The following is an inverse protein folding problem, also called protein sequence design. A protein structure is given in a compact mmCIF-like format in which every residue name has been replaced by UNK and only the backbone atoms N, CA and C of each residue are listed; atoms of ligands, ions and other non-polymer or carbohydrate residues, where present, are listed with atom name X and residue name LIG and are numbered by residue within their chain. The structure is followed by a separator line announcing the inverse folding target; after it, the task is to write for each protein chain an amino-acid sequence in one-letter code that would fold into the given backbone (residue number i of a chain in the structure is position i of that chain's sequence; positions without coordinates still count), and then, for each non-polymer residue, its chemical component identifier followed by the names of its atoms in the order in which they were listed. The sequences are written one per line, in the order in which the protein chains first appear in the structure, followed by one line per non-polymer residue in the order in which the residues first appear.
data_IF_442634870809
#
_entry.id   IF_442634870809
#
_cell.length_a   1.000
_cell.length_b   1.000
_cell.length_c   1.000
_cell.angle_alpha   90.00
_cell.angle_beta   90.00
_cell.angle_gamma   90.00
#
_symmetry.space_group_name_H-M   'P 1'
#
loop_
_entity.id
_entity.type
_entity.pdbx_description
1 polymer ?
#
# COMPACT_ATOMS: atom_id res chain seq x y z
N UNK A 1 30.13 28.43 -14.13
CA UNK A 1 30.98 27.29 -13.58
C UNK A 1 32.10 27.37 -14.02
N UNK A 2 33.39 27.28 -13.02
CA UNK A 2 34.54 26.59 -13.20
C UNK A 2 34.49 25.31 -14.24
N UNK A 3 35.46 25.27 -15.06
CA UNK A 3 36.00 23.89 -15.63
C UNK A 3 36.36 22.82 -14.18
N UNK A 4 36.87 23.25 -13.45
CA UNK A 4 37.35 22.55 -12.63
C UNK A 4 36.42 21.59 -11.92
N UNK A 5 34.93 22.32 -11.72
CA UNK A 5 34.11 21.63 -11.06
C UNK A 5 33.22 20.80 -12.01
N UNK A 6 32.92 20.88 -13.20
CA UNK A 6 32.86 19.92 -14.14
C UNK A 6 33.42 18.68 -14.04
N UNK A 7 34.69 18.76 -14.44
CA UNK A 7 35.62 17.52 -14.13
C UNK A 7 34.90 16.76 -12.92
N UNK A 8 35.26 17.63 -11.67
CA UNK A 8 34.87 16.79 -10.35
C UNK A 8 33.61 16.07 -10.12
N UNK A 9 32.39 16.50 -11.04
CA UNK A 9 31.41 15.92 -10.76
C UNK A 9 31.41 14.44 -12.11
N UNK A 10 32.30 14.97 -13.09
CA UNK A 10 31.90 14.12 -14.18
C UNK A 10 33.03 12.82 -13.38
N UNK A 11 33.83 12.86 -12.89
CA UNK A 11 35.20 11.96 -12.32
C UNK A 11 34.00 10.86 -11.17
N UNK A 12 33.26 12.00 -10.03
CA UNK A 12 32.70 11.14 -9.65
C UNK A 12 31.29 10.30 -10.07
N UNK A 13 30.59 11.14 -11.13
CA UNK A 13 29.57 10.21 -11.86
C UNK A 13 30.23 8.77 -12.54
N UNK A 14 31.46 8.34 -12.98
CA UNK A 14 32.15 7.74 -13.33
C UNK A 14 32.14 6.93 -11.95
N UNK A 15 32.94 7.30 -10.76
CA UNK A 15 33.47 6.44 -9.87
C UNK A 15 31.92 5.52 -9.39
N UNK A 16 31.15 6.16 -9.37
CA UNK A 16 29.37 5.80 -8.74
C UNK A 16 28.74 4.61 -10.24
N UNK A 17 29.62 4.54 -11.68
CA UNK A 17 29.52 3.72 -12.38
C UNK A 17 27.76 4.17 -13.32
N UNK A 18 27.62 5.51 -13.16
CA UNK A 18 26.81 6.64 -14.04
C UNK A 18 27.54 6.81 -15.55
N UNK A 19 28.49 6.91 -15.22
CA UNK A 19 29.49 7.26 -16.59
C UNK A 19 30.14 6.20 -16.81
N UNK A 20 30.56 5.99 -18.19
CA UNK A 20 31.87 5.00 -19.01
C UNK A 20 32.70 6.26 -19.67
N UNK A 21 34.18 6.39 -19.19
CA UNK A 21 35.33 7.11 -19.75
C UNK A 21 35.93 6.50 -21.00
N UNK A 22 35.42 6.39 -22.43
CA UNK A 22 36.37 5.39 -23.64
C UNK A 22 37.15 6.58 -23.62
N UNK A 23 38.54 6.28 -23.89
CA UNK A 23 39.84 6.95 -24.41
C UNK A 23 39.80 7.03 -25.53
N UNK A 24 40.07 8.83 -25.52
CA UNK A 24 39.88 9.51 -27.42
C UNK A 24 38.73 9.91 -27.43
N UNK A 25 37.25 9.71 -27.11
CA UNK A 25 36.14 9.83 -27.46
C UNK A 25 35.46 10.27 -26.35
N UNK A 26 35.41 10.53 -25.41
CA UNK A 26 34.59 11.65 -24.24
C UNK A 26 34.04 9.95 -22.87
N UNK A 27 33.12 10.74 -22.82
CA UNK A 27 32.29 10.43 -21.31
C UNK A 27 30.67 9.52 -21.57
N UNK A 28 30.21 8.61 -21.87
CA UNK A 28 28.93 8.06 -22.63
C UNK A 28 28.27 7.83 -21.11
N UNK A 29 27.21 7.42 -21.08
CA UNK A 29 26.00 7.19 -19.81
C UNK A 29 25.99 5.75 -19.99
N UNK A 30 26.64 4.92 -19.09
CA UNK A 30 27.01 3.44 -18.34
C UNK A 30 25.80 2.91 -18.60
N UNK A 31 25.88 2.04 -19.61
CA UNK A 31 24.76 1.01 -19.56
C UNK A 31 24.04 0.19 -18.38
N UNK A 32 23.00 0.84 -18.00
CA UNK A 32 22.52 -0.10 -16.43
C UNK A 32 22.45 -1.19 -16.63
N UNK A 33 23.40 -1.81 -16.17
CA UNK A 33 23.13 -3.37 -16.22
C UNK A 33 21.91 -3.37 -14.56
N UNK A 34 20.38 -3.19 -15.62
CA UNK A 34 19.30 -4.16 -14.74
C UNK A 34 19.91 -5.46 -13.85
N UNK A 35 20.53 -5.39 -12.99
CA UNK A 35 21.18 -6.23 -11.78
C UNK A 35 18.99 -6.94 -11.89
N UNK A 36 19.09 -8.32 -11.98
CA UNK A 36 17.86 -8.85 -12.05
C UNK A 36 18.01 -9.03 -10.29
N UNK A 37 17.23 -8.57 -9.29
CA UNK A 37 17.00 -8.60 -7.99
C UNK A 37 17.04 -10.24 -8.37
N UNK A 38 18.47 -10.66 -7.52
CA UNK A 38 18.45 -12.20 -6.97
C UNK A 38 17.46 -12.21 -5.96
N UNK A 39 16.36 -12.05 -6.38
CA UNK A 39 15.48 -12.47 -5.38
C UNK A 39 15.99 -13.79 -4.69
N UNK A 40 15.69 -13.46 -3.41
CA UNK A 40 16.00 -14.89 -2.73
C UNK A 40 14.49 -15.32 -2.06
N UNK A 41 14.29 -16.62 -2.74
CA UNK A 41 12.91 -17.43 -2.62
C UNK A 41 12.92 -17.85 -1.06
N UNK A 42 12.14 -16.98 -0.19
CA UNK A 42 11.74 -17.68 1.13
C UNK A 42 12.96 -17.09 1.83
N UNK A 43 13.72 -16.89 1.54
CA UNK A 43 14.21 -15.61 2.60
C UNK A 43 13.70 -15.24 3.49
N UNK A 44 13.46 -15.56 5.07
CA UNK A 44 12.79 -14.90 6.28
C UNK A 44 13.65 -13.18 6.25
N UNK A 45 12.65 -12.66 6.46
CA UNK A 45 13.20 -11.20 6.76
C UNK A 45 14.04 -11.16 8.10
N UNK A 46 15.41 -11.38 7.96
CA UNK A 46 15.97 -11.56 9.31
C UNK A 46 15.77 -10.09 9.88
N UNK A 47 15.19 -10.49 11.02
CA UNK A 47 15.39 -9.31 12.36
C UNK A 47 16.69 -8.21 12.10
N UNK A 48 17.53 -8.94 11.96
CA UNK A 48 18.68 -8.55 12.77
C UNK A 48 19.72 -7.10 11.06
N UNK A 49 18.88 -6.79 10.15
CA UNK A 49 19.60 -6.31 8.90
C UNK A 49 18.41 -5.15 9.23
N UNK A 50 17.26 -4.77 9.98
CA UNK A 50 17.15 -3.20 10.27
C UNK A 50 17.42 -2.40 11.41
N UNK A 51 18.90 -1.88 11.49
CA UNK A 51 19.27 -1.13 12.67
C UNK A 51 18.85 0.25 12.71
N UNK A 52 17.93 0.04 11.65
CA UNK A 52 16.90 1.73 11.98
C UNK A 52 15.38 1.46 12.60
N UNK A 53 15.21 2.09 13.48
CA UNK A 53 13.52 2.08 13.83
C UNK A 53 13.41 2.98 12.49
N UNK A 54 12.18 2.24 11.66
CA UNK A 54 11.07 2.89 11.04
C UNK A 54 10.26 3.96 10.88
N UNK A 55 9.38 3.61 12.68
CA UNK A 55 8.82 4.44 13.46
C UNK A 55 9.66 5.78 13.34
N UNK A 56 10.56 5.50 13.79
CA UNK A 56 11.92 7.01 13.98
C UNK A 56 11.73 7.28 12.73
N UNK A 57 12.30 7.23 11.73
CA UNK A 57 12.39 7.70 10.34
C UNK A 57 11.65 8.20 10.20
N UNK A 58 10.68 7.48 10.17
CA UNK A 58 9.08 8.53 9.83
C UNK A 58 8.51 9.20 10.76
N UNK A 59 8.79 9.52 12.13
CA UNK A 59 8.83 10.57 12.75
C UNK A 59 9.82 11.60 12.32
N UNK A 60 11.04 11.38 11.88
CA UNK A 60 12.01 12.46 11.48
C UNK A 60 11.78 13.10 10.34
N UNK A 61 11.07 12.68 9.64
CA UNK A 61 10.55 13.17 8.50
C UNK A 61 9.90 13.96 8.15
N UNK A 62 8.53 13.32 9.02
CA UNK A 62 7.53 14.18 9.35
C UNK A 62 7.82 15.70 10.03
N UNK A 63 8.84 15.58 11.07
CA UNK A 63 9.12 16.80 12.03
C UNK A 63 10.28 17.47 11.47
N UNK A 64 10.83 17.12 10.21
CA UNK A 64 11.92 17.88 9.69
C UNK A 64 11.32 19.42 8.99
N UNK A 65 11.44 20.29 9.33
CA UNK A 65 11.58 21.75 9.44
C UNK A 65 12.49 22.30 8.26
N UNK A 66 13.68 21.68 7.84
CA UNK A 66 14.97 21.93 6.98
C UNK A 66 14.47 22.85 6.00
N UNK A 67 13.34 22.46 5.24
CA UNK A 67 13.02 23.19 3.95
C UNK A 67 13.52 22.25 2.72
N UNK A 68 14.61 21.35 3.44
CA UNK A 68 14.56 20.00 2.10
C UNK A 68 13.80 19.65 1.45
N UNK A 69 14.08 19.06 -0.05
CA UNK A 69 13.31 18.61 -0.50
C UNK A 69 12.86 17.31 -0.43
N UNK A 70 11.71 16.84 0.02
CA UNK A 70 10.91 15.90 0.48
C UNK A 70 10.80 14.79 -0.17
N UNK A 71 11.47 13.89 -0.93
CA UNK A 71 11.38 13.57 -2.03
C UNK A 71 10.70 11.68 -1.64
N UNK A 72 10.92 11.79 -0.54
CA UNK A 72 10.40 10.10 0.72
C UNK A 72 9.19 10.28 1.37
N UNK A 73 8.67 11.43 1.38
CA UNK A 73 7.09 11.79 2.00
C UNK A 73 6.07 11.83 1.03
N UNK A 74 5.83 10.28 1.79
CA UNK A 74 3.66 10.39 0.87
C UNK A 74 3.30 11.00 1.00
N UNK A 75 2.86 11.95 -0.30
CA UNK A 75 1.87 12.87 -0.32
C UNK A 75 1.81 13.64 -2.02
N UNK A 76 1.04 13.87 -2.46
CA UNK A 76 0.53 14.77 -3.63
C UNK A 76 1.03 16.19 -3.39
N UNK A 77 1.75 16.82 -4.49
CA UNK A 77 1.60 18.38 -4.21
C UNK A 77 0.66 19.12 -4.02
N UNK A 78 0.67 19.67 -3.38
CA UNK A 78 -0.49 20.85 -3.14
C UNK A 78 -1.24 21.05 -4.28
N UNK A 79 -0.74 21.80 -5.12
CA UNK A 79 -1.57 21.97 -6.48
C UNK A 79 -1.68 20.97 -7.12
N UNK A 80 -1.94 19.71 -6.66
CA UNK A 80 -2.78 18.65 -7.45
C UNK A 80 -4.11 18.11 -6.71
N UNK A 81 -3.86 18.92 -5.78
CA UNK A 81 -5.86 18.84 -4.59
C UNK A 81 -5.66 20.05 -4.81
N UNK A 82 -7.49 19.88 -4.19
CA UNK A 82 -8.09 21.95 -4.45
C UNK A 82 -8.60 21.75 -3.15
N UNK A 83 -7.87 22.47 -2.86
CA UNK A 83 -8.53 23.20 -0.97
C UNK A 83 -9.20 24.01 -1.11
N UNK A 84 -9.41 24.74 -2.50
CA UNK A 84 -10.76 26.22 -2.15
C UNK A 84 -11.89 25.06 -2.28
N UNK A 85 -12.01 23.97 -2.81
CA UNK A 85 -13.25 23.00 -3.01
C UNK A 85 -13.36 22.61 -1.50
N UNK A 86 -12.13 22.10 -1.16
CA UNK A 86 -12.58 21.35 0.30
C UNK A 86 -12.87 22.45 1.55
N UNK A 87 -12.15 23.78 1.07
CA UNK A 87 -12.74 24.76 2.23
C UNK A 87 -14.48 25.41 2.03
N UNK A 88 -14.93 24.93 0.77
CA UNK A 88 -15.67 25.50 0.44
C UNK A 88 -17.11 24.13 1.12
N UNK A 89 -16.59 22.77 0.99
CA UNK A 89 -17.42 22.05 1.74
C UNK A 89 -17.54 21.65 2.80
N UNK A 90 -16.03 22.42 3.94
CA UNK A 90 -16.07 22.69 5.62
C UNK A 90 -16.96 23.62 5.49
N UNK A 91 -16.85 24.89 4.81
CA UNK A 91 -18.08 25.77 5.20
C UNK A 91 -19.37 25.15 5.34
N UNK A 92 -19.73 24.79 4.22
CA UNK A 92 -21.25 24.30 3.83
C UNK A 92 -21.72 23.61 5.23
N UNK A 93 -20.86 22.23 5.36
CA UNK A 93 -21.01 21.76 6.81
C UNK A 93 -21.33 22.38 8.12
N UNK A 94 -20.35 23.65 8.26
CA UNK A 94 -20.40 23.81 9.16
C UNK A 94 -21.75 25.40 9.73
N UNK A 95 -22.25 25.87 8.58
CA UNK A 95 -23.62 26.49 8.77
C UNK A 95 -24.73 25.38 8.90
N UNK A 96 -24.66 23.93 8.63
CA UNK A 96 -25.85 23.18 8.86
C UNK A 96 -25.86 23.06 10.10
N UNK A 97 -27.56 22.87 10.74
CA UNK A 97 -28.17 22.89 12.39
C UNK A 97 -27.27 21.69 12.75
N UNK A 98 -26.48 22.35 14.06
CA UNK A 98 -25.34 21.29 14.79
C UNK A 98 -26.12 19.92 15.65
N UNK A 99 -27.32 19.60 15.33
CA UNK A 99 -27.52 18.50 15.56
C UNK A 99 -27.09 16.87 15.41
N UNK A 100 -26.65 16.61 14.42
CA UNK A 100 -25.66 15.53 14.07
C UNK A 100 -24.29 15.81 14.44
N UNK A 101 -23.53 17.16 14.67
CA UNK A 101 -22.45 17.00 15.32
C UNK A 101 -21.94 16.46 17.03
N UNK A 102 -22.90 16.15 16.89
CA UNK A 102 -22.95 16.44 19.08
C UNK A 102 -23.38 14.48 18.99
N UNK A 103 -23.84 13.63 18.02
CA UNK A 103 -23.82 12.65 18.49
C UNK A 103 -22.96 11.30 17.93
N UNK A 104 -22.94 10.32 18.79
CA UNK A 104 -22.31 9.06 18.26
C UNK A 104 -22.80 8.66 16.74
N UNK A 105 -21.73 8.33 15.86
CA UNK A 105 -21.99 7.92 14.96
C UNK A 105 -22.20 6.31 14.78
N UNK A 106 -22.93 5.71 13.46
CA UNK A 106 -23.40 4.67 13.45
C UNK A 106 -21.62 3.36 13.58
N UNK A 107 -21.84 2.32 14.08
CA UNK A 107 -20.56 1.83 14.18
C UNK A 107 -19.73 1.12 13.31
N UNK A 108 -20.88 1.11 11.72
CA UNK A 108 -20.11 1.15 10.52
C UNK A 108 -19.67 2.48 9.76
N UNK A 109 -20.11 3.64 10.23
CA UNK A 109 -19.47 4.91 9.87
C UNK A 109 -21.25 5.20 9.29
N UNK A 110 -20.82 6.83 8.73
CA UNK A 110 -21.55 7.49 8.03
C UNK A 110 -22.33 7.14 6.93
N UNK A 111 -23.80 6.40 7.15
CA UNK A 111 -24.34 5.64 5.48
C UNK A 111 -24.42 6.26 4.22
N UNK A 112 -24.30 7.83 3.67
CA UNK A 112 -24.36 8.34 2.78
C UNK A 112 -22.80 8.14 2.43
N UNK A 113 -21.94 8.27 3.42
CA UNK A 113 -20.59 7.76 2.72
C UNK A 113 -20.24 6.56 2.51
N UNK A 114 -20.68 5.40 2.92
CA UNK A 114 -20.99 4.03 2.62
C UNK A 114 -21.29 3.69 1.65
N UNK A 115 -22.31 4.25 1.06
CA UNK A 115 -23.30 4.24 -0.44
C UNK A 115 -22.50 4.67 -1.32
N UNK A 116 -21.85 6.49 -1.25
CA UNK A 116 -20.39 6.75 -2.50
C UNK A 116 -19.83 5.89 -2.47
N UNK A 117 -18.69 5.05 -1.75
CA UNK A 117 -18.05 3.57 -1.44
C UNK A 117 -18.53 2.58 -2.26
N UNK A 118 -19.85 2.39 -1.81
CA UNK A 118 -20.29 1.06 -3.05
C UNK A 118 -20.22 1.90 -4.32
N UNK A 119 -20.99 2.90 -4.95
CA UNK A 119 -20.69 3.17 -6.26
C UNK A 119 -19.45 3.04 -6.76
N UNK A 120 -18.16 3.70 -5.93
CA UNK A 120 -17.09 3.52 -6.40
C UNK A 120 -16.50 2.17 -6.76
N UNK A 121 -16.81 1.37 -5.76
CA UNK A 121 -16.41 0.21 -6.05
C UNK A 121 -16.65 -0.59 -6.53
N UNK A 122 -18.01 -0.61 -7.18
CA UNK A 122 -18.84 -0.86 -8.00
C UNK A 122 -17.99 -0.91 -9.74
N UNK A 123 -17.53 0.50 -9.90
CA UNK A 123 -16.92 1.10 -11.18
C UNK A 123 -15.44 0.20 -11.50
N UNK A 124 -14.78 -0.57 -10.09
CA UNK A 124 -13.79 -1.61 -10.02
C UNK A 124 -14.50 -3.15 -10.11
N UNK A 125 -15.72 -3.11 -10.51
CA UNK A 125 -16.99 -4.45 -10.39
C UNK A 125 -16.96 -5.28 -9.25
N UNK A 126 -16.46 -4.81 -7.56
CA UNK A 126 -16.81 -4.91 -6.65
C UNK A 126 -18.04 -4.81 -5.93
N UNK A 127 -18.73 -6.04 -6.13
CA UNK A 127 -20.49 -5.67 -5.99
C UNK A 127 -20.34 -6.07 -4.58
N UNK A 128 -21.21 -5.11 -3.76
CA UNK A 128 -21.66 -5.06 -2.03
C UNK A 128 -22.50 -4.05 -2.00
N UNK A 129 -23.30 -4.82 -0.96
CA UNK A 129 -24.24 -4.15 0.34
C UNK A 129 -23.31 -2.78 0.92
N UNK A 130 -23.73 -1.87 1.06
CA UNK A 130 -23.57 -0.58 2.33
C UNK A 130 -22.91 -1.35 3.46
N UNK A 131 -23.96 -2.59 3.72
CA UNK A 131 -23.88 -3.02 5.03
C UNK A 131 -22.07 -3.70 5.17
N UNK A 132 -21.33 -4.24 3.95
CA UNK A 132 -19.71 -4.47 3.76
C UNK A 132 -18.93 -3.79 3.66
N UNK A 133 -19.31 -2.67 4.27
CA UNK A 133 -18.21 -1.46 3.99
C UNK A 133 -18.67 -0.75 5.64
N UNK A 134 -17.18 -1.03 6.31
CA UNK A 134 -16.71 -0.71 7.43
C UNK A 134 -16.24 0.89 6.86
N UNK A 135 -16.59 1.98 7.66
CA UNK A 135 -15.57 2.90 7.80
C UNK A 135 -14.63 3.11 9.09
N UNK A 136 -12.99 3.67 8.77
CA UNK A 136 -11.96 3.37 9.27
C UNK A 136 -11.44 5.02 9.46
N UNK A 137 -10.86 5.33 10.21
CA UNK A 137 -9.62 6.34 10.30
C UNK A 137 -8.55 6.10 9.80
N UNK A 138 -8.60 5.92 8.28
CA UNK A 138 -7.79 5.69 7.46
C UNK A 138 -7.70 3.99 6.89
N UNK A 139 -6.70 3.84 6.00
CA UNK A 139 -5.98 2.65 5.79
C UNK A 139 -5.46 1.90 7.07
N UNK A 140 -4.64 2.71 7.94
CA UNK A 140 -3.83 2.73 9.42
C UNK A 140 -4.53 1.41 10.08
N UNK A 141 -6.24 1.91 10.46
CA UNK A 141 -6.86 1.68 11.38
C UNK A 141 -7.55 0.50 10.57
N UNK A 142 -7.72 0.61 9.47
CA UNK A 142 -8.29 -0.93 8.36
C UNK A 142 -7.83 -1.95 8.85
N UNK A 143 -5.79 -1.56 8.82
CA UNK A 143 -4.84 -2.58 8.78
C UNK A 143 -4.92 -3.38 10.40
N UNK A 144 -5.07 -2.55 10.63
CA UNK A 144 -5.42 -2.76 12.50
C UNK A 144 -5.87 -3.91 12.71
N UNK A 145 -7.18 -3.13 12.15
CA UNK A 145 -8.50 -3.89 12.94
C UNK A 145 -8.61 -5.56 11.88
N UNK A 146 -8.14 -5.43 10.64
CA UNK A 146 -7.89 -6.61 10.08
C UNK A 146 -6.88 -7.62 10.64
N UNK A 147 -5.62 -7.06 11.07
CA UNK A 147 -4.37 -7.69 11.04
C UNK A 147 -4.84 -8.30 12.55
N UNK A 148 -5.85 -8.08 13.78
CA UNK A 148 -5.78 -8.23 14.98
C UNK A 148 -7.03 -9.16 15.15
N UNK A 149 -7.95 -9.66 13.75
CA UNK A 149 -8.45 -10.14 13.50
C UNK A 149 -8.25 -11.52 12.99
N UNK A 150 -7.51 -11.49 11.85
CA UNK A 150 -7.39 -12.91 11.26
C UNK A 150 -6.14 -13.03 12.06
N UNK A 151 -4.73 -12.38 12.54
CA UNK A 151 -3.98 -13.20 13.38
C UNK A 151 -4.04 -13.20 14.41
N UNK A 152 -2.68 -14.07 15.35
CA UNK A 152 -2.37 -13.67 16.39
C UNK A 152 -0.67 -13.56 16.38
N UNK A 153 -0.02 -12.95 17.22
CA UNK A 153 1.32 -13.27 17.36
C UNK A 153 2.26 -14.83 17.28
N UNK A 154 2.79 -14.57 16.42
CA UNK A 154 3.84 -16.19 15.96
C UNK A 154 3.01 -16.26 14.59
N UNK A 155 2.25 -16.30 13.73
CA UNK A 155 1.51 -16.23 12.99
C UNK A 155 2.18 -15.65 11.51
N UNK A 156 2.05 -16.68 10.71
CA UNK A 156 3.40 -16.31 9.13
C UNK A 156 2.15 -15.54 8.49
N UNK A 157 2.54 -14.45 7.87
CA UNK A 157 2.35 -13.55 6.82
C UNK A 157 2.92 -13.36 5.78
N UNK A 158 2.42 -13.56 4.87
CA UNK A 158 3.62 -13.42 3.39
C UNK A 158 2.68 -11.73 2.74
N UNK A 159 4.10 -11.21 2.15
CA UNK A 159 4.13 -9.52 2.09
C UNK A 159 4.81 -9.66 0.30
N UNK A 160 4.64 -8.35 0.17
CA UNK A 160 5.44 -8.35 -1.51
C UNK A 160 7.21 -8.05 -0.92
N UNK A 161 8.19 -8.31 -1.68
CA UNK A 161 9.34 -7.83 -1.53
C UNK A 161 10.25 -7.39 -3.23
N UNK A 162 10.11 -5.92 -3.14
CA UNK A 162 9.74 -4.77 -2.06
C UNK A 162 8.47 -4.49 -1.91
N UNK A 163 8.21 -3.78 -0.34
CA UNK A 163 7.25 -3.38 -0.62
C UNK A 163 7.04 -2.50 0.98
N UNK A 164 5.30 -2.22 1.16
CA UNK A 164 5.00 -1.33 1.77
C UNK A 164 5.88 -0.93 3.44
N UNK A 165 7.03 -0.72 4.16
CA UNK A 165 7.72 -0.51 4.73
C UNK A 165 6.82 -0.13 5.99
N UNK A 166 6.03 0.95 6.48
CA UNK A 166 5.06 0.89 7.38
C UNK A 166 4.35 -0.68 7.98
N UNK A 167 3.82 -1.24 6.85
CA UNK A 167 3.23 -2.31 7.45
C UNK A 167 3.84 -2.79 7.68
N UNK A 168 5.36 -3.38 7.01
CA UNK A 168 6.55 -4.22 7.38
C UNK A 168 7.00 -4.09 9.29
N UNK A 169 7.16 -3.00 9.12
CA UNK A 169 7.17 -2.60 10.80
C UNK A 169 6.12 -2.72 11.76
N UNK A 170 4.55 -2.46 11.43
CA UNK A 170 3.38 -2.85 12.19
C UNK A 170 3.31 -4.11 12.24
N UNK A 171 3.35 -4.95 11.37
CA UNK A 171 3.49 -6.48 11.30
C UNK A 171 4.18 -7.11 12.59
N UNK A 172 5.57 -6.74 12.24
CA UNK A 172 6.60 -7.32 13.18
C UNK A 172 6.65 -6.81 14.57
N UNK A 173 5.77 -5.13 14.72
CA UNK A 173 5.86 -4.89 16.18
C UNK A 173 4.49 -6.07 16.86
N UNK A 174 3.33 -6.30 16.13
CA UNK A 174 2.20 -6.74 16.37
C UNK A 174 2.87 -8.56 16.45
N UNK A 175 4.10 -8.97 16.49
CA UNK A 175 4.41 -10.20 16.75
C UNK A 175 4.08 -11.45 15.61
N UNK A 176 3.52 -11.06 14.28
CA UNK A 176 4.10 -11.96 13.49
C UNK A 176 5.33 -12.13 12.63
N UNK A 177 5.49 -13.70 12.15
CA UNK A 177 6.68 -14.03 11.07
C UNK A 177 6.62 -13.42 9.97
N UNK A 178 6.85 -12.36 9.22
CA UNK A 178 7.62 -12.11 7.68
C UNK A 178 7.81 -12.90 7.03
N UNK A 179 7.35 -13.28 5.73
CA UNK A 179 7.69 -14.47 4.47
C UNK A 179 7.62 -13.58 3.46
N UNK A 180 8.62 -13.29 2.44
CA UNK A 180 8.33 -12.23 2.01
C UNK A 180 8.23 -12.97 0.11
N UNK A 181 7.18 -12.86 -0.56
CA UNK A 181 7.47 -13.07 -1.87
C UNK A 181 8.03 -12.12 -3.26
N UNK A 182 8.91 -12.49 -3.80
CA UNK A 182 9.57 -11.32 -4.76
C UNK A 182 8.83 -10.57 -5.90
N UNK A 183 8.53 -9.25 -6.20
CA UNK A 183 7.85 -8.86 -6.73
C UNK A 183 8.77 -8.61 -8.19
N UNK A 184 7.86 -8.73 -9.24
CA UNK A 184 8.23 -7.79 -10.89
C UNK A 184 7.43 -7.15 -11.30
N UNK A 185 7.59 -6.94 -12.11
CA UNK A 185 6.93 -5.84 -12.79
C UNK A 185 5.11 -6.07 -13.05
N UNK A 186 5.00 -7.50 -13.10
CA UNK A 186 3.39 -7.95 -13.15
C UNK A 186 2.94 -8.01 -12.34
N UNK A 187 3.55 -7.75 -11.43
CA UNK A 187 2.64 -8.52 -9.70
C UNK A 187 4.19 -9.34 -8.79
N UNK A 188 3.64 -10.15 -7.97
CA UNK A 188 4.46 -11.13 -7.33
C UNK A 188 4.83 -12.23 -8.17
N UNK A 189 6.10 -12.52 -8.24
CA UNK A 189 6.75 -13.97 -8.99
C UNK A 189 6.12 -14.46 -8.18
N UNK A 190 5.11 -15.59 -9.21
CA UNK A 190 3.49 -16.39 -8.71
C UNK A 190 4.17 -17.83 -8.91
N UNK A 191 5.54 -18.52 -8.46
CA UNK A 191 5.95 -19.78 -8.87
C UNK A 191 6.87 -19.39 -7.10
N UNK A 192 7.34 -18.12 -7.27
CA UNK A 192 8.06 -18.51 -5.40
C UNK A 192 7.02 -17.85 -4.51
N UNK A 193 5.71 -17.33 -5.11
CA UNK A 193 4.56 -17.52 -4.37
C UNK A 193 4.18 -18.54 -3.40
N UNK A 194 3.72 -19.30 -4.44
CA UNK A 194 3.69 -20.78 -4.03
C UNK A 194 4.53 -21.43 -3.43
N UNK A 195 6.07 -21.44 -3.76
CA UNK A 195 6.66 -22.19 -2.91
C UNK A 195 7.06 -21.49 -1.68
N UNK A 196 6.76 -19.92 -1.09
CA UNK A 196 6.62 -19.84 -0.04
C UNK A 196 5.79 -20.12 0.69
N UNK A 197 4.03 -20.08 0.02
CA UNK A 197 3.22 -20.62 0.84
C UNK A 197 2.96 -22.26 0.83
N UNK A 198 3.89 -22.31 -0.13
CA UNK A 198 3.86 -24.25 0.30
C UNK A 198 4.48 -24.57 1.43
N UNK A 199 5.98 -23.60 2.05
CA UNK A 199 7.03 -23.83 2.30
C UNK A 199 6.17 -23.35 3.96
N UNK A 200 5.67 -21.98 4.22
CA UNK A 200 5.41 -21.75 5.54
C UNK A 200 3.98 -21.30 5.98
N UNK A 201 3.36 -21.69 5.04
CA UNK A 201 1.82 -21.70 5.28
C UNK A 201 1.53 -20.52 5.87
N UNK A 202 1.55 -19.46 4.78
CA UNK A 202 0.86 -17.98 5.44
C UNK A 202 -0.50 -18.13 5.92
N UNK A 203 -0.82 -17.43 6.99
CA UNK A 203 -2.69 -16.95 7.19
C UNK A 203 -2.96 -16.15 6.31
N UNK A 204 -2.27 -15.27 5.89
CA UNK A 204 -2.57 -13.48 5.36
C UNK A 204 -1.00 -13.60 4.53
N UNK A 205 -1.92 -13.05 3.16
CA UNK A 205 -1.02 -12.52 1.91
C UNK A 205 -1.29 -10.55 1.99
N UNK A 206 -0.64 -10.06 2.34
CA UNK A 206 -0.73 -8.75 1.85
C UNK A 206 -0.44 -8.47 0.45
N UNK A 207 -1.57 -7.76 -0.49
CA UNK A 207 -1.28 -7.54 -1.63
C UNK A 207 -1.47 -6.00 -1.54
N UNK A 208 -0.81 -5.32 -2.95
CA UNK A 208 -1.08 -4.44 -3.44
C UNK A 208 -1.45 -4.22 -4.94
N UNK A 209 -2.41 -4.11 -5.55
CA UNK A 209 -2.51 -5.26 -6.67
C UNK A 209 -2.34 -3.11 -7.81
N UNK A 210 -2.77 -2.44 -7.76
CA UNK A 210 -2.41 -0.94 -8.33
C UNK A 210 -1.17 -0.18 -7.54
N UNK A 211 -0.52 0.24 -8.47
CA UNK A 211 0.30 1.19 -8.29
C UNK A 211 1.01 0.82 -7.00
N UNK A 212 2.06 -0.32 -6.97
CA UNK A 212 2.74 -0.69 -5.43
C UNK A 212 3.26 0.02 -4.95
N UNK A 213 3.07 0.36 -3.76
CA UNK A 213 4.48 1.35 -3.05
C UNK A 213 5.58 0.13 -2.98
N UNK A 214 7.01 0.18 -3.12
CA UNK A 214 7.28 1.26 -3.91
C UNK A 214 7.70 1.50 -5.56
N UNK A 215 7.07 -0.14 -6.17
CA UNK A 215 7.58 0.07 -7.27
C UNK A 215 6.80 0.61 -8.66
N UNK A 216 5.37 1.11 -8.12
CA UNK A 216 4.33 1.62 -8.89
C UNK A 216 4.18 0.54 -9.82
N UNK A 217 4.35 -0.54 -9.66
CA UNK A 217 3.89 -1.73 -11.10
C UNK A 217 2.31 -1.92 -10.49
N UNK A 218 1.46 -2.40 -11.63
CA UNK A 218 0.00 -2.81 -10.98
C UNK A 218 0.39 -4.73 -11.43
N UNK A 219 -0.59 -5.30 -10.92
CA UNK A 219 -0.56 -6.45 -10.98
C UNK A 219 -1.27 -6.69 -12.25
N UNK A 220 -0.89 -7.92 -13.03
CA UNK A 220 -1.67 -8.46 -14.22
C UNK A 220 -2.36 -9.57 -14.15
N UNK A 221 -3.73 -9.19 -15.00
CA UNK A 221 -5.04 -10.25 -14.95
C UNK A 221 -4.19 -12.00 -14.51
N UNK A 222 -3.59 -12.53 -15.44
CA UNK A 222 -2.90 -13.55 -15.24
C UNK A 222 -2.40 -13.98 -13.88
N UNK A 223 -1.59 -12.85 -13.06
CA UNK A 223 -0.67 -13.00 -12.07
C UNK A 223 -1.75 -12.66 -10.78
N UNK A 224 -3.11 -12.20 -11.05
CA UNK A 224 -4.38 -12.23 -10.31
C UNK A 224 -4.74 -13.90 -9.96
N UNK A 225 -4.96 -14.45 -10.91
CA UNK A 225 -5.37 -15.33 -11.41
C UNK A 225 -4.59 -16.48 -11.02
N UNK A 226 -3.31 -16.59 -10.60
CA UNK A 226 -2.62 -17.31 -9.89
C UNK A 226 -2.56 -16.99 -8.53
N UNK A 227 -2.51 -15.81 -8.27
CA UNK A 227 -2.34 -15.29 -6.63
C UNK A 227 -3.60 -16.13 -6.10
N UNK A 228 -4.80 -15.84 -6.33
CA UNK A 228 -5.97 -16.33 -6.05
C UNK A 228 -6.15 -17.69 -6.08
N UNK A 229 -5.61 -18.28 -7.01
CA UNK A 229 -5.27 -20.56 -7.08
C UNK A 229 -4.76 -21.03 -5.71
N UNK A 230 -3.42 -19.69 -5.98
CA UNK A 230 -2.58 -20.32 -4.78
C UNK A 230 -3.08 -20.15 -3.10
N UNK A 231 -4.15 -18.80 -3.16
CA UNK A 231 -5.18 -18.83 -1.81
C UNK A 231 -5.51 -19.81 -1.54
N UNK A 232 -6.49 -20.53 -2.76
CA UNK A 232 -6.97 -21.06 -2.41
C UNK A 232 -6.68 -22.47 -2.21
N UNK A 233 -5.41 -23.13 -2.89
CA UNK A 233 -4.82 -23.81 -2.80
C UNK A 233 -4.09 -24.44 -1.34
N UNK A 234 -3.51 -23.16 -0.74
CA UNK A 234 -2.67 -22.87 0.15
C UNK A 234 -4.20 -22.96 1.75
N UNK A 235 -4.68 -22.05 1.65
CA UNK A 235 -5.41 -21.91 1.91
C UNK A 235 -5.55 -20.39 3.01
N UNK A 236 -5.00 -19.26 2.62
CA UNK A 236 -4.89 -18.31 3.29
C UNK A 236 -5.95 -16.84 2.62
N UNK A 237 -5.57 -16.17 3.50
CA UNK A 237 -6.84 -14.91 3.39
C UNK A 237 -5.65 -13.61 2.59
N UNK A 238 -6.16 -13.13 1.98
CA UNK A 238 -5.64 -12.00 0.99
C UNK A 238 -6.05 -10.54 1.51
N UNK A 239 -5.44 -9.51 1.89
CA UNK A 239 -5.57 -8.26 2.37
C UNK A 239 -5.38 -7.50 0.95
N UNK A 240 -5.91 -6.81 0.27
CA UNK A 240 -5.67 -6.15 -0.82
C UNK A 240 -5.51 -4.82 -0.25
N UNK A 241 -4.49 -3.70 -0.02
CA UNK A 241 -3.91 -2.42 0.01
C UNK A 241 -4.70 -1.81 -0.99
N UNK A 242 -5.61 -0.85 -1.73
CA UNK A 242 -6.07 -0.08 -2.86
C UNK A 242 -6.03 1.46 -2.60
N UNK A 243 -4.91 1.81 -2.06
CA UNK A 243 -4.63 3.09 -1.05
C UNK A 243 -4.50 4.19 -2.39
N UNK A 244 -4.08 4.10 -3.50
CA UNK A 244 -3.35 4.28 -4.61
C UNK A 244 -4.94 4.18 -6.00
N UNK A 245 -5.81 3.58 -5.65
CA UNK A 245 -6.79 3.35 -6.31
C UNK A 245 -7.28 4.46 -7.68
N UNK A 246 -7.26 5.38 -6.77
CA UNK A 246 -8.37 7.05 -7.28
C UNK A 246 -6.76 8.04 -8.20
N UNK A 247 -5.68 7.14 -8.52
CA UNK A 247 -4.34 7.73 -9.02
C UNK A 247 -4.77 7.02 -10.07
N UNK A 248 -5.04 5.80 -10.70
CA UNK A 248 -4.41 5.06 -12.33
C UNK A 248 -5.74 6.07 -13.07
N UNK A 249 -5.20 6.45 -14.19
CA UNK A 249 -5.62 6.84 -15.41
C UNK A 249 -6.84 6.05 -15.96
N UNK A 250 -6.69 4.38 -15.84
CA UNK A 250 -7.53 3.35 -16.38
C UNK A 250 -7.63 2.22 -15.32
N UNK A 251 -8.84 2.16 -14.38
CA UNK A 251 -8.61 1.36 -13.40
C UNK A 251 -9.27 -0.16 -14.17
N UNK A 252 -8.32 -1.10 -13.24
CA UNK A 252 -7.96 -1.93 -13.51
C UNK A 252 -8.96 -3.27 -12.59
N UNK A 253 -9.13 -4.22 -12.90
CA UNK A 253 -9.57 -5.20 -12.28
C UNK A 253 -9.00 -5.30 -10.68
N UNK A 254 -9.54 -5.53 -9.19
CA UNK A 254 -8.93 -5.90 -8.50
C UNK A 254 -8.93 -7.48 -7.83
N UNK A 255 -7.96 -7.80 -7.00
CA UNK A 255 -8.65 -9.55 -6.62
C UNK A 255 -9.75 -9.61 -5.86
N UNK A 256 -10.15 -8.49 -5.31
CA UNK A 256 -11.55 -8.43 -4.62
C UNK A 256 -12.75 -8.74 -5.71
N UNK A 257 -12.68 -8.27 -6.96
CA UNK A 257 -13.20 -8.34 -7.94
C UNK A 257 -13.52 -9.71 -8.42
N UNK A 258 -12.54 -10.76 -8.57
CA UNK A 258 -12.27 -11.61 -9.23
C UNK A 258 -12.63 -12.64 -8.21
N UNK A 259 -12.54 -12.34 -6.82
CA UNK A 259 -12.55 -13.52 -5.52
C UNK A 259 -13.73 -13.47 -5.39
N UNK A 260 -14.99 -12.03 -5.80
CA UNK A 260 -16.25 -11.48 -5.02
C UNK A 260 -15.85 -12.03 -3.02
N UNK A 261 -14.80 -11.28 -2.79
CA UNK A 261 -14.72 -11.52 -1.43
C UNK A 261 -14.75 -12.36 -0.38
N UNK A 262 -14.51 -13.56 -1.20
CA UNK A 262 -14.71 -14.82 -0.53
C UNK A 262 -13.59 -14.96 0.66
N UNK A 263 -12.25 -14.80 -0.32
CA UNK A 263 -11.01 -14.20 0.32
C UNK A 263 -9.98 -13.12 0.63
N UNK A 264 -10.19 -12.49 -0.42
CA UNK A 264 -9.84 -11.20 0.25
C UNK A 264 -10.88 -10.08 0.47
N UNK A 265 -9.85 -8.97 1.29
CA UNK A 265 -10.26 -8.35 2.29
C UNK A 265 -9.90 -7.17 1.72
N UNK A 266 -11.24 -6.11 0.96
CA UNK A 266 -10.36 -4.63 0.50
C UNK A 266 -10.34 -3.61 1.28
N UNK A 267 -9.07 -3.44 1.44
CA UNK A 267 -8.65 -1.52 1.78
C UNK A 267 -8.88 -0.73 0.90
N UNK A 268 -9.39 0.45 1.07
CA UNK A 268 -9.28 2.09 0.55
C UNK A 268 -9.18 3.04 1.03
N UNK A 269 -8.30 4.04 0.37
CA UNK A 269 -7.90 5.68 1.50
C UNK A 269 -8.51 6.77 0.69
N UNK A 270 -8.78 7.75 1.19
CA UNK A 270 -8.70 8.77 0.60
C UNK A 270 -7.92 9.72 0.84
N UNK A 271 -6.64 9.10 1.83
CA UNK A 271 -5.29 9.94 2.60
C UNK A 271 -4.55 10.83 0.87
N UNK A 272 -4.39 10.05 -0.43
CA UNK A 272 -3.76 10.27 -1.39
C UNK A 272 -4.62 11.41 -2.55
N UNK A 273 -5.68 11.21 -2.49
CA UNK A 273 -6.44 12.03 -3.20
C UNK A 273 -7.20 12.92 -2.71
N UNK A 274 -7.83 12.81 -1.31
CA UNK A 274 -8.95 14.03 -0.63
C UNK A 274 -8.42 14.94 -0.29
N UNK A 275 -7.70 14.40 1.34
CA UNK A 275 -6.99 14.70 2.00
C UNK A 275 -6.27 13.64 3.38
N UNK A 276 -4.89 13.63 3.68
CA UNK A 276 -4.22 12.88 4.65
C UNK A 276 -4.41 13.06 5.68
N UNK A 277 -5.36 14.84 6.05
CA UNK A 277 -5.41 14.82 7.09
C UNK A 277 -6.82 14.60 7.77
N UNK A 278 -7.62 14.29 7.04
CA UNK A 278 -8.83 13.73 7.67
C UNK A 278 -8.79 12.60 7.97
N UNK A 279 -8.28 11.58 7.60
CA UNK A 279 -8.30 10.52 8.21
C UNK A 279 -9.19 9.26 7.50
N UNK A 280 -9.47 9.24 6.57
CA UNK A 280 -10.88 8.22 6.04
C UNK A 280 -10.37 7.61 5.28
N UNK A 281 -10.94 6.08 5.72
CA UNK A 281 -10.76 5.14 5.06
C UNK A 281 -12.08 4.58 5.08
N UNK A 282 -11.73 2.84 4.65
CA UNK A 282 -12.84 1.78 4.77
C UNK A 282 -12.51 0.08 4.42
N UNK A 283 -12.56 -0.39 4.84
CA UNK A 283 -12.77 -2.45 5.05
C UNK A 283 -14.24 -2.20 4.12
N UNK A 284 -13.78 -3.40 2.76
CA UNK A 284 -15.02 -3.77 2.20
C UNK A 284 -14.64 -5.08 2.50
N UNK A 285 -15.78 -6.47 2.70
CA UNK A 285 -15.82 -7.41 3.05
C UNK A 285 -17.11 -8.44 3.21
N UNK A 286 -16.75 -9.27 3.27
CA UNK A 286 -17.93 -10.06 3.48
C UNK A 286 -18.80 -10.25 4.62
N UNK A 287 -19.86 -10.07 5.08
CA UNK A 287 -21.03 -9.95 6.50
C UNK A 287 -20.04 -10.15 7.24
N UNK A 288 -19.65 -11.20 7.49
CA UNK A 288 -19.29 -12.43 8.55
C UNK A 288 -18.32 -11.21 9.37
N UNK A 289 -16.98 -11.23 8.42
CA UNK A 289 -15.88 -10.64 8.91
C UNK A 289 -16.16 -9.08 9.08
N UNK A 290 -16.93 -8.24 8.21
CA UNK A 290 -17.21 -6.82 9.11
C UNK A 290 -18.60 -7.01 9.99
N UNK A 291 -18.94 -7.75 10.18
CA UNK A 291 -19.79 -7.69 11.96
C UNK A 291 -18.97 -8.14 12.58
N UNK A 292 -17.70 -8.67 12.61
CA UNK A 292 -16.40 -9.32 13.50
C UNK A 292 -15.72 -7.99 13.85
N UNK A 293 -15.65 -6.98 12.79
CA UNK A 293 -14.76 -6.39 12.54
C UNK A 293 -15.00 -5.08 13.71
N UNK A 294 -16.64 -4.62 13.57
CA UNK A 294 -17.86 -4.08 14.13
C UNK A 294 -17.32 -4.42 15.19
N UNK A 295 -17.63 -5.41 15.87
CA UNK A 295 -17.55 -5.51 17.57
C UNK A 295 -15.64 -5.13 17.90
N UNK A 296 -15.02 -5.36 17.35
CA UNK A 296 -13.55 -4.90 17.53
C UNK A 296 -13.10 -3.56 17.46
N UNK A 297 -14.16 -2.95 16.56
CA UNK A 297 -13.47 -1.25 16.73
C UNK A 297 -13.96 -0.43 17.58
#
# INVERSE_FOLDING_TARGET
MSRYAVIEADDRMVAAGYLEARCGSGLYVAARRREQPRGHVGAEVAPAAMRYDVAQLIRQVLEDESGALRVGVPGLADSWLDPGKLQAVIRSLSSRPGGTLLQYGHPLGYAPLRHQIQRRVADLGIVVQPEQILLTTGTSQALDLVTRHLLHPGDVVMVDDPGYYNLFAYLRWYGVRLVSAPRTPDGPGTAALRDCAAKYRPKVYYAQTAMQNPTGSTMTLAVMHRVLAAAAEFGFAIVEDDTYNDLEAEPGPRLATLDALERVVYLRSFSKTVSGSFRVGCVVANLPLIDSLVRAK
#
